data_IF_299671013082
#
_entry.id   IF_299671013082
#
_cell.length_a   1.000
_cell.length_b   1.000
_cell.length_c   1.000
_cell.angle_alpha   90.00
_cell.angle_beta   90.00
_cell.angle_gamma   90.00
#
_symmetry.space_group_name_H-M   'P 1'
#
loop_
_entity.id
_entity.type
_entity.pdbx_description
1 polymer ?
#
# COMPACT_ATOMS: atom_id res chain seq x y z
N UNK A 1 4.63 -23.23 16.40
CA UNK A 1 3.05 -23.60 16.24
C UNK A 1 1.93 -21.63 16.87
N UNK A 2 1.53 -21.28 15.81
CA UNK A 2 0.12 -20.37 16.49
C UNK A 2 -0.87 -21.37 17.44
N UNK A 3 -1.31 -20.46 18.56
CA UNK A 3 -1.77 -21.30 19.29
C UNK A 3 -3.27 -20.30 18.71
N UNK A 4 -4.17 -21.74 18.43
CA UNK A 4 -5.86 -21.91 17.95
C UNK A 4 -6.47 -21.40 18.88
N UNK A 5 -7.12 -20.27 19.26
CA UNK A 5 -7.81 -20.14 20.45
C UNK A 5 -9.17 -19.65 20.00
N UNK A 6 -10.20 -20.27 20.47
CA UNK A 6 -11.69 -20.23 20.07
C UNK A 6 -12.10 -19.21 20.76
N UNK A 7 -12.90 -18.49 19.56
CA UNK A 7 -13.97 -17.35 20.10
C UNK A 7 -14.95 -17.37 20.60
N UNK A 8 -15.53 -16.98 22.17
CA UNK A 8 -17.02 -17.64 22.88
C UNK A 8 -17.78 -16.73 22.02
N UNK A 9 -18.63 -17.65 21.24
CA UNK A 9 -19.94 -17.55 20.45
C UNK A 9 -21.18 -17.86 21.36
N UNK A 10 -22.41 -17.28 20.98
CA UNK A 10 -23.00 -17.36 21.84
C UNK A 10 -23.85 -18.98 21.77
N UNK A 11 -25.18 -19.25 22.53
CA UNK A 11 -25.09 -20.78 22.50
C UNK A 11 -25.36 -21.40 21.22
N UNK A 12 -25.31 -20.73 20.03
CA UNK A 12 -25.94 -21.60 18.65
C UNK A 12 -24.63 -21.14 17.51
N UNK A 13 -24.06 -20.86 18.13
CA UNK A 13 -22.76 -20.34 16.54
C UNK A 13 -21.97 -21.14 16.40
N UNK A 14 -21.10 -22.02 15.50
CA UNK A 14 -20.02 -22.36 15.44
C UNK A 14 -18.99 -21.81 15.92
N UNK A 15 -17.99 -21.71 17.08
CA UNK A 15 -17.19 -20.91 16.90
C UNK A 15 -15.82 -21.14 16.21
N UNK A 16 -15.79 -19.71 15.59
CA UNK A 16 -14.70 -19.32 14.40
C UNK A 16 -13.21 -19.56 14.78
N UNK A 17 -12.54 -20.33 14.39
CA UNK A 17 -10.85 -20.36 14.84
C UNK A 17 -10.42 -18.93 15.04
N UNK A 18 -10.05 -18.43 16.09
CA UNK A 18 -9.44 -17.07 16.36
C UNK A 18 -8.01 -17.34 17.04
N UNK A 19 -7.08 -16.44 15.90
CA UNK A 19 -5.83 -16.21 16.19
C UNK A 19 -5.90 -14.69 17.36
N UNK A 20 -4.30 -15.05 18.12
CA UNK A 20 -4.17 -13.50 18.76
C UNK A 20 -3.28 -12.80 18.05
N UNK A 21 -3.81 -11.53 17.37
CA UNK A 21 -2.59 -10.70 17.12
C UNK A 21 -2.11 -9.96 17.88
N UNK A 22 -0.99 -9.16 17.81
CA UNK A 22 0.32 -8.29 18.56
C UNK A 22 0.21 -6.73 17.74
N UNK A 23 -0.34 -5.72 18.54
CA UNK A 23 -0.47 -4.38 18.00
C UNK A 23 0.48 -3.55 18.66
N UNK A 24 1.32 -3.28 17.78
CA UNK A 24 1.87 -1.91 19.21
C UNK A 24 1.69 -0.51 19.01
N UNK A 25 1.74 0.46 19.81
CA UNK A 25 1.23 1.55 19.67
C UNK A 25 2.53 2.47 19.42
N UNK A 26 2.72 3.69 18.64
CA UNK A 26 3.92 4.69 19.00
C UNK A 26 4.11 4.93 20.37
N UNK A 27 3.97 4.84 21.12
CA UNK A 27 4.58 4.35 22.97
C UNK A 27 4.89 3.38 22.92
N UNK A 28 5.08 2.44 22.49
CA UNK A 28 5.92 0.84 22.28
C UNK A 28 4.81 -0.28 23.21
N UNK A 29 3.92 0.42 23.80
CA UNK A 29 2.73 -0.48 24.30
C UNK A 29 2.15 -1.42 23.52
N UNK A 30 2.35 -2.81 24.05
CA UNK A 30 2.36 -4.09 23.25
C UNK A 30 0.66 -4.12 23.50
N UNK A 31 -0.11 -4.28 21.98
CA UNK A 31 -1.80 -4.60 22.87
C UNK A 31 -1.93 -6.36 21.86
N UNK A 32 -2.99 -7.32 22.64
CA UNK A 32 -2.60 -8.44 22.15
C UNK A 32 -4.70 -8.53 21.91
N UNK A 33 -5.14 -8.93 20.65
CA UNK A 33 -6.30 -8.71 20.36
C UNK A 33 -6.73 -9.81 19.71
N UNK A 34 -8.11 -10.55 19.90
CA UNK A 34 -8.30 -11.91 19.22
C UNK A 34 -8.60 -11.37 17.68
N UNK A 35 -8.64 -11.99 16.62
CA UNK A 35 -8.92 -11.45 15.44
C UNK A 35 -9.60 -13.19 15.01
N UNK A 36 -10.78 -13.10 14.04
CA UNK A 36 -10.90 -14.23 13.11
C UNK A 36 -10.49 -14.08 11.64
N UNK A 37 -10.93 -15.54 11.19
CA UNK A 37 -10.42 -15.24 10.05
C UNK A 37 -10.65 -13.99 8.97
N UNK A 38 -11.32 -13.38 9.09
CA UNK A 38 -12.36 -12.16 8.42
C UNK A 38 -12.56 -11.00 9.46
N UNK A 39 -11.76 -10.56 10.55
CA UNK A 39 -11.49 -9.83 10.97
C UNK A 39 -10.71 -8.34 9.94
N UNK A 40 -11.19 -7.40 9.64
CA UNK A 40 -10.20 -6.79 8.94
C UNK A 40 -9.92 -5.89 9.59
N UNK A 41 -8.64 -4.81 8.76
CA UNK A 41 -8.02 -3.38 9.19
C UNK A 41 -8.68 -2.89 10.44
N UNK A 42 -9.45 -2.66 9.20
CA UNK A 42 -10.77 -1.71 9.86
C UNK A 42 -11.49 -2.00 11.38
N UNK A 43 -12.14 -2.86 11.46
CA UNK A 43 -12.53 -3.73 12.73
C UNK A 43 -11.61 -3.60 14.22
N UNK A 44 -10.12 -3.94 13.36
CA UNK A 44 -9.07 -3.94 14.53
C UNK A 44 -8.65 -2.89 14.98
N UNK A 45 -8.84 -1.69 13.59
CA UNK A 45 -8.62 -0.16 14.51
C UNK A 45 -9.61 0.17 15.40
N UNK A 46 -10.90 -0.41 14.97
CA UNK A 46 -11.88 0.72 15.69
C UNK A 46 -12.06 -0.31 17.28
N UNK A 47 -11.95 -1.39 17.20
CA UNK A 47 -11.79 -1.80 18.74
C UNK A 47 -10.00 -1.43 19.73
N UNK A 48 -9.59 -1.20 18.92
CA UNK A 48 -8.06 -0.49 19.69
C UNK A 48 -8.76 1.41 19.67
N UNK A 49 -9.19 2.03 19.23
CA UNK A 49 -9.77 3.32 19.21
C UNK A 49 -10.63 3.21 20.77
N UNK A 50 -11.41 2.09 20.69
CA UNK A 50 -12.41 2.30 21.75
C UNK A 50 -11.59 1.64 23.01
N UNK A 51 -10.87 0.81 23.28
CA UNK A 51 -10.44 0.20 24.27
C UNK A 51 -9.37 1.40 24.52
N UNK A 52 -8.52 2.24 23.87
CA UNK A 52 -7.75 3.52 24.21
C UNK A 52 -8.12 4.67 24.82
N UNK A 53 -9.44 4.76 24.14
CA UNK A 53 -10.22 5.54 24.52
C UNK A 53 -9.41 7.35 23.38
N UNK A 54 -9.05 6.65 22.45
CA UNK A 54 -8.88 7.66 21.56
C UNK A 54 -9.72 8.04 20.62
N UNK A 55 -9.81 9.61 20.69
CA UNK A 55 -10.40 10.61 19.60
C UNK A 55 -11.40 9.38 18.72
N UNK A 56 -12.15 9.31 18.35
CA UNK A 56 -12.99 8.95 16.46
C UNK A 56 -12.08 9.77 15.70
N UNK A 57 -11.83 8.97 14.91
CA UNK A 57 -11.24 10.10 13.65
C UNK A 57 -10.75 9.18 12.52
N UNK A 58 -10.95 9.06 11.40
CA UNK A 58 -10.65 8.50 10.19
C UNK A 58 -9.30 7.89 9.70
N UNK A 59 -8.39 9.05 10.56
CA UNK A 59 -6.72 8.64 10.37
C UNK A 59 -6.24 7.71 10.99
N UNK A 60 -7.01 7.10 11.75
CA UNK A 60 -6.73 5.57 12.60
C UNK A 60 -5.99 4.66 11.52
N UNK A 61 -4.60 4.07 11.61
CA UNK A 61 -4.51 3.14 10.67
C UNK A 61 -3.81 2.06 11.19
N UNK A 62 -3.50 0.52 10.73
CA UNK A 62 -2.78 -0.38 10.93
C UNK A 62 -1.68 -0.41 10.18
N UNK A 63 -0.36 -0.33 10.73
CA UNK A 63 0.45 -0.50 9.87
C UNK A 63 1.58 -1.40 9.53
N UNK A 64 1.59 -2.19 8.53
CA UNK A 64 2.63 -3.30 8.79
C UNK A 64 4.18 -2.68 8.49
N UNK A 65 4.92 -3.29 9.74
CA UNK A 65 6.08 -2.40 9.56
C UNK A 65 7.16 -3.89 9.37
N UNK A 66 8.51 -4.10 8.54
CA UNK A 66 9.08 -5.12 8.82
C UNK A 66 10.40 -4.45 9.27
N UNK A 67 10.97 -4.21 10.08
CA UNK A 67 11.79 -3.88 10.77
C UNK A 67 13.30 -4.05 10.39
N UNK A 68 13.91 -5.06 10.04
CA UNK A 68 14.69 -5.73 9.39
C UNK A 68 14.81 -5.37 7.80
N UNK A 69 13.56 -5.23 7.07
CA UNK A 69 13.67 -4.25 5.96
C UNK A 69 13.89 -3.22 5.47
N UNK A 70 13.14 -2.09 6.94
CA UNK A 70 12.94 -0.66 6.70
C UNK A 70 12.10 -0.24 6.20
N UNK A 71 10.85 -1.57 6.19
CA UNK A 71 9.40 -1.34 5.04
C UNK A 71 8.35 -0.82 6.21
N UNK A 72 7.63 -0.04 5.90
CA UNK A 72 6.34 0.04 6.19
C UNK A 72 5.14 0.24 5.08
N UNK A 73 4.06 -0.34 5.51
CA UNK A 73 2.47 0.06 5.01
C UNK A 73 1.82 0.31 5.72
N UNK A 74 0.33 0.83 5.34
CA UNK A 74 -0.44 0.66 5.63
C UNK A 74 -1.48 -0.07 5.64
N UNK A 75 -2.24 -0.75 5.91
CA UNK A 75 -3.16 -1.37 5.46
C UNK A 75 -4.40 -0.79 5.42
N UNK A 76 -4.65 -1.41 4.18
CA UNK A 76 -6.00 -0.88 3.63
C UNK A 76 -7.35 -1.47 4.27
N UNK A 77 -8.62 -0.51 4.79
CA UNK A 77 -9.57 -0.85 6.01
C UNK A 77 -10.24 -2.30 5.41
N UNK A 78 -9.98 -2.84 4.02
CA UNK A 78 -10.67 -3.95 3.57
C UNK A 78 -9.81 -5.54 3.87
N UNK A 79 -8.37 -5.32 3.82
CA UNK A 79 -7.51 -6.29 4.29
C UNK A 79 -7.62 -7.00 5.37
N UNK A 80 -7.95 -8.40 5.45
CA UNK A 80 -7.66 -9.13 6.69
C UNK A 80 -6.54 -9.15 7.24
N UNK A 81 -6.44 -8.78 8.66
CA UNK A 81 -5.24 -8.71 9.21
C UNK A 81 -4.87 -9.95 9.43
N UNK A 82 -5.29 -11.24 9.50
CA UNK A 82 -4.65 -13.08 9.81
C UNK A 82 -4.30 -13.35 7.90
N UNK A 83 -4.58 -12.78 6.99
CA UNK A 83 -3.95 -12.84 5.89
C UNK A 83 -2.83 -12.34 5.89
N UNK A 84 -2.49 -10.67 6.13
CA UNK A 84 -1.49 -10.12 6.15
C UNK A 84 -0.20 -10.77 7.04
N UNK A 85 -0.31 -11.32 8.06
CA UNK A 85 0.11 -11.42 9.23
C UNK A 85 1.12 -13.29 8.86
N UNK A 86 0.03 -13.67 7.81
CA UNK A 86 0.33 -14.96 7.36
C UNK A 86 1.42 -14.93 6.38
N UNK A 87 1.62 -14.25 5.97
CA UNK A 87 2.99 -13.68 4.75
C UNK A 87 3.85 -13.40 4.92
N UNK A 88 4.07 -13.58 6.50
CA UNK A 88 5.19 -12.85 6.94
C UNK A 88 6.09 -14.11 7.26
N UNK A 89 7.43 -13.73 6.63
CA UNK A 89 8.50 -15.08 6.50
C UNK A 89 8.27 -15.37 8.36
N UNK A 90 8.69 -16.49 8.53
CA UNK A 90 8.60 -17.60 9.87
C UNK A 90 10.18 -16.51 10.72
N UNK A 91 9.88 -16.29 12.21
CA UNK A 91 10.71 -15.29 12.91
C UNK A 91 11.65 -14.04 11.92
N UNK A 92 10.79 -13.13 11.29
CA UNK A 92 10.71 -12.22 10.50
C UNK A 92 10.97 -11.09 11.73
N UNK A 93 11.24 -10.12 12.13
CA UNK A 93 10.82 -9.02 12.71
C UNK A 93 9.80 -8.17 12.18
N UNK A 94 8.66 -8.75 11.73
CA UNK A 94 7.82 -7.95 11.32
C UNK A 94 6.40 -7.87 12.82
N UNK A 95 5.75 -6.04 12.31
CA UNK A 95 4.53 -5.89 13.40
C UNK A 95 3.63 -5.26 12.86
N UNK A 96 2.85 -5.88 13.74
CA UNK A 96 1.55 -4.61 13.31
C UNK A 96 1.78 -3.02 14.03
N UNK A 97 1.94 -1.86 13.96
CA UNK A 97 1.49 -0.44 14.41
C UNK A 97 1.02 -0.10 13.82
N UNK A 98 -0.42 0.41 15.21
CA UNK A 98 -1.50 1.57 15.49
C UNK A 98 -0.85 2.57 15.59
N UNK A 99 -1.49 3.67 14.78
CA UNK A 99 -1.30 5.17 14.64
C UNK A 99 -2.11 6.21 13.59
N UNK A 100 -1.50 7.45 13.35
CA UNK A 100 -2.58 7.95 13.15
C UNK A 100 -1.51 8.13 11.41
N UNK A 101 -2.48 8.48 10.24
CA UNK A 101 -1.95 8.29 9.03
C UNK A 101 -3.01 9.44 8.14
N UNK A 102 -2.80 10.78 8.28
CA UNK A 102 -3.05 11.50 7.77
C UNK A 102 -3.69 11.52 6.13
N UNK A 103 -2.77 11.14 5.40
CA UNK A 103 -2.51 10.89 4.31
C UNK A 103 -2.78 9.58 3.70
N UNK A 104 -3.64 8.85 4.08
CA UNK A 104 -4.60 7.44 3.64
C UNK A 104 -5.52 7.83 2.85
N UNK A 105 -6.06 8.85 2.67
CA UNK A 105 -7.24 9.12 2.07
C UNK A 105 -7.41 10.44 1.47
N UNK A 106 -6.14 10.78 1.44
CA UNK A 106 -5.99 12.45 0.56
C UNK A 106 -5.82 12.08 -0.72
N UNK A 107 -5.80 10.87 -1.21
CA UNK A 107 -5.72 10.78 -2.95
C UNK A 107 -7.36 11.00 -3.16
N UNK A 108 -8.48 11.50 -2.38
CA UNK A 108 -9.73 11.31 -2.54
C UNK A 108 -10.56 13.02 -2.18
N UNK A 109 -9.69 13.86 -1.63
CA UNK A 109 -9.45 15.53 -1.19
C UNK A 109 -9.27 15.89 -2.18
N UNK A 110 -10.46 16.64 -2.53
CA UNK A 110 -10.39 17.83 -3.37
C UNK A 110 -9.08 18.48 -3.67
N UNK A 111 -8.54 18.84 -2.18
CA UNK A 111 -7.54 19.77 -2.10
C UNK A 111 -6.48 19.76 -2.67
N UNK A 112 -5.31 18.65 -3.18
CA UNK A 112 -4.39 18.14 -2.80
C UNK A 112 -4.52 17.66 -4.34
N UNK A 113 -3.12 18.42 -5.22
CA UNK A 113 -2.79 17.95 -6.66
C UNK A 113 -1.92 16.57 -6.25
N UNK A 114 -2.33 15.92 -5.96
CA UNK A 114 -1.61 14.43 -5.90
C UNK A 114 -0.69 13.83 -7.15
N UNK A 115 -1.48 14.24 -8.31
CA UNK A 115 -0.94 13.67 -9.93
C UNK A 115 -0.42 14.58 -10.69
N UNK A 116 0.85 14.93 -10.92
CA UNK A 116 0.63 15.89 -11.76
C UNK A 116 0.64 15.62 -13.19
N UNK A 117 0.56 16.56 -14.01
CA UNK A 117 0.20 16.40 -14.97
C UNK A 117 0.79 15.59 -15.94
N UNK A 118 2.06 15.77 -15.92
CA UNK A 118 3.34 14.99 -16.25
C UNK A 118 3.47 13.67 -16.39
N UNK A 119 2.89 13.12 -14.90
CA UNK A 119 2.76 12.03 -14.43
C UNK A 119 1.55 10.79 -15.32
N UNK A 120 0.73 11.91 -15.43
CA UNK A 120 -0.60 10.75 -16.06
C UNK A 120 -0.38 10.93 -17.62
N UNK A 121 -1.16 9.88 -18.29
CA UNK A 121 -1.89 9.82 -19.60
C UNK A 121 -3.12 8.95 -19.69
N UNK A 122 -3.72 9.44 -20.46
CA UNK A 122 -5.02 8.58 -20.92
C UNK A 122 -4.60 8.71 -22.40
N UNK A 123 -5.55 7.28 -23.03
CA UNK A 123 -6.22 6.75 -24.12
C UNK A 123 -6.89 7.50 -24.99
N UNK A 124 -7.62 8.56 -24.39
CA UNK A 124 -8.25 9.68 -24.79
C UNK A 124 -7.42 10.70 -24.72
N UNK A 125 -7.01 11.52 -25.70
CA UNK A 125 -6.17 12.78 -26.21
C UNK A 125 -6.96 13.95 -25.84
N UNK A 126 -7.72 13.66 -24.95
CA UNK A 126 -8.85 14.97 -24.43
C UNK A 126 -8.47 15.33 -22.69
N UNK A 127 -7.81 15.75 -22.44
CA UNK A 127 -8.14 16.94 -21.50
C UNK A 127 -6.85 17.69 -21.44
N UNK A 128 -5.87 18.51 -21.44
CA UNK A 128 -4.89 19.58 -20.42
C UNK A 128 -5.83 20.03 -19.51
N UNK A 129 -5.97 19.84 -18.14
CA UNK A 129 -6.94 20.82 -17.57
C UNK A 129 -8.46 19.58 -17.23
N UNK A 130 -7.75 18.66 -16.67
CA UNK A 130 -8.95 17.70 -15.55
C UNK A 130 -8.90 18.04 -14.35
N UNK A 131 -9.95 18.18 -13.73
CA UNK A 131 -10.19 18.08 -12.03
C UNK A 131 -9.94 16.74 -11.92
N UNK A 132 -9.28 16.67 -10.24
CA UNK A 132 -8.24 15.60 -9.73
C UNK A 132 -9.99 15.01 -9.41
N UNK A 133 -10.95 15.36 -9.22
CA UNK A 133 -12.45 14.28 -8.92
C UNK A 133 -12.59 13.82 -10.30
N UNK A 134 -12.28 13.98 -11.21
CA UNK A 134 -12.60 13.14 -12.42
C UNK A 134 -11.38 12.28 -12.97
N UNK A 135 -10.34 12.70 -12.26
CA UNK A 135 -9.49 12.20 -12.76
C UNK A 135 -9.07 10.90 -11.71
N UNK A 136 -9.54 10.73 -10.71
CA UNK A 136 -9.76 9.72 -9.61
C UNK A 136 -11.09 8.70 -10.29
N UNK A 137 -12.01 9.66 -10.75
CA UNK A 137 -12.68 8.31 -11.52
C UNK A 137 -12.64 7.76 -12.83
N UNK A 138 -11.55 8.34 -13.60
CA UNK A 138 -11.35 7.52 -14.47
C UNK A 138 -10.10 6.59 -14.21
N UNK A 139 -9.69 6.91 -12.84
CA UNK A 139 -8.94 5.35 -12.44
C UNK A 139 -9.87 4.55 -12.24
N UNK A 140 -10.69 5.37 -11.27
CA UNK A 140 -12.09 3.63 -10.88
C UNK A 140 -12.74 3.37 -12.14
N UNK A 141 -12.93 3.34 -13.61
CA UNK A 141 -13.45 3.41 -14.54
C UNK A 141 -12.42 2.50 -15.22
N UNK A 142 -13.30 1.14 -15.23
CA UNK A 142 -12.51 -0.27 -16.24
C UNK A 142 -12.74 0.55 -17.71
N UNK A 143 -13.35 1.59 -18.13
CA UNK A 143 -12.85 2.33 -19.85
C UNK A 143 -11.87 2.54 -20.06
N UNK A 144 -11.04 3.84 -18.95
CA UNK A 144 -10.96 5.06 -19.15
C UNK A 144 -9.16 4.24 -19.11
N UNK A 145 -9.01 3.21 -19.34
CA UNK A 145 -7.39 3.03 -19.66
C UNK A 145 -6.46 4.17 -19.02
N UNK A 146 -6.24 4.79 -18.05
CA UNK A 146 -5.41 5.20 -17.44
C UNK A 146 -3.94 4.93 -17.79
N UNK A 147 -2.77 5.64 -17.18
CA UNK A 147 -1.42 5.09 -17.03
C UNK A 147 -0.81 6.13 -16.32
N UNK A 148 -0.17 5.59 -15.23
CA UNK A 148 0.89 6.56 -14.77
C UNK A 148 2.05 6.49 -14.93
N UNK A 149 3.10 7.51 -15.39
CA UNK A 149 4.35 6.92 -15.95
C UNK A 149 5.31 8.34 -15.57
N UNK A 150 6.25 8.12 -15.70
CA UNK A 150 7.65 9.29 -15.00
C UNK A 150 8.67 7.95 -14.85
N UNK A 151 10.38 8.84 -14.73
CA UNK A 151 11.34 8.46 -14.15
C UNK A 151 11.36 7.78 -12.91
N UNK A 152 12.17 6.62 -12.38
CA UNK A 152 12.56 5.96 -11.27
C UNK A 152 13.62 5.27 -11.36
N UNK A 153 14.59 5.63 -10.02
CA UNK A 153 15.68 4.48 -10.00
C UNK A 153 15.41 3.00 -9.61
N UNK A 154 15.75 2.45 -10.24
CA UNK A 154 15.52 0.60 -9.97
C UNK A 154 16.78 0.42 -9.10
N UNK A 155 16.91 -0.42 -8.33
CA UNK A 155 18.03 -0.95 -7.87
C UNK A 155 18.26 -2.08 -8.63
N UNK A 156 19.16 -3.19 -9.37
CA UNK A 156 19.81 -4.04 -9.68
C UNK A 156 19.65 -5.10 -8.77
N UNK A 157 19.73 -6.00 -9.03
CA UNK A 157 19.34 -6.94 -8.28
C UNK A 157 20.62 -7.89 -7.86
N UNK A 158 20.83 -8.10 -6.88
CA UNK A 158 22.16 -8.33 -6.01
C UNK A 158 23.25 -7.82 -5.90
N UNK A 159 22.98 -5.98 -6.36
CA UNK A 159 24.16 -5.33 -6.47
C UNK A 159 23.61 -3.89 -5.52
N UNK A 160 23.98 -2.83 -5.53
CA UNK A 160 24.12 -1.89 -4.99
C UNK A 160 24.07 -0.91 -6.22
N UNK A 161 23.98 -1.16 -7.13
CA UNK A 161 23.82 -0.23 -8.52
C UNK A 161 22.31 0.12 -9.00
N UNK A 162 22.34 1.54 -9.05
CA UNK A 162 21.10 2.17 -9.56
C UNK A 162 21.07 2.71 -10.69
N UNK A 163 19.42 2.44 -11.64
CA UNK A 163 19.81 3.11 -12.81
C UNK A 163 18.33 3.38 -13.14
N UNK A 164 18.27 4.88 -13.64
CA UNK A 164 17.22 5.43 -14.26
C UNK A 164 16.20 4.65 -15.21
N UNK A 165 14.84 4.33 -15.27
CA UNK A 165 14.34 3.93 -16.28
C UNK A 165 13.13 4.98 -16.27
N UNK A 166 12.24 5.18 -17.80
CA UNK A 166 11.23 5.60 -17.53
C UNK A 166 10.37 3.91 -17.57
N UNK A 167 9.64 4.56 -16.50
CA UNK A 167 8.35 3.52 -16.04
C UNK A 167 7.06 3.88 -16.07
N UNK A 168 5.86 2.72 -16.55
CA UNK A 168 4.50 3.38 -16.81
C UNK A 168 3.78 1.76 -16.44
N UNK A 169 2.77 2.48 -15.19
CA UNK A 169 2.07 1.99 -14.83
C UNK A 169 0.84 1.86 -15.02
N UNK A 170 0.27 0.36 -15.98
CA UNK A 170 -1.03 -0.03 -16.64
C UNK A 170 -2.00 -0.79 -15.68
N UNK A 171 -2.65 -1.25 -16.11
CA UNK A 171 -4.01 -2.16 -15.57
C UNK A 171 -3.61 -3.64 -15.72
N UNK A 172 -2.36 -3.77 -16.52
CA UNK A 172 -1.76 -4.87 -16.50
C UNK A 172 -0.84 -5.10 -15.90
N UNK A 173 0.00 -4.25 -15.24
CA UNK A 173 1.27 -4.32 -14.37
C UNK A 173 1.67 -2.69 -14.86
N UNK A 174 3.03 -3.21 -14.13
CA UNK A 174 4.40 -2.14 -13.96
C UNK A 174 5.31 -2.61 -15.06
N UNK A 175 5.49 -1.70 -15.52
CA UNK A 175 6.45 -1.83 -16.98
C UNK A 175 7.83 -1.16 -16.68
N UNK A 176 8.99 -1.05 -17.51
CA UNK A 176 9.75 -0.13 -17.82
C UNK A 176 10.25 -0.20 -19.20
N UNK A 177 10.71 0.84 -20.17
CA UNK A 177 10.95 1.08 -21.32
C UNK A 177 13.36 0.93 -21.06
N UNK A 178 13.28 -0.14 -22.32
CA UNK A 178 14.73 -0.43 -22.25
C UNK A 178 15.07 0.97 -23.01
N UNK A 179 14.36 1.57 -23.95
CA UNK A 179 14.65 3.04 -25.01
C UNK A 179 14.22 4.02 -24.70
N UNK A 180 14.80 4.82 -23.43
CA UNK A 180 14.45 6.15 -22.96
C UNK A 180 12.78 6.38 -22.29
N UNK A 181 11.96 6.65 -23.20
CA UNK A 181 10.46 7.20 -22.59
C UNK A 181 9.48 6.17 -23.99
N UNK A 182 10.38 5.46 -24.87
CA UNK A 182 9.58 4.76 -25.98
C UNK A 182 8.73 3.53 -25.20
N UNK A 183 7.44 4.05 -25.71
CA UNK A 183 6.05 3.15 -25.65
C UNK A 183 5.97 1.55 -26.44
N UNK A 184 6.95 1.42 -27.79
CA UNK A 184 6.80 0.58 -28.15
C UNK A 184 6.81 -0.35 -27.02
N UNK A 185 6.04 -1.86 -27.56
CA UNK A 185 5.97 -3.09 -27.27
C UNK A 185 6.80 -3.71 -27.15
N UNK A 186 8.25 -3.56 -28.13
CA UNK A 186 9.26 -4.15 -28.41
C UNK A 186 10.46 -3.95 -26.75
N UNK A 187 9.95 -2.46 -26.36
CA UNK A 187 10.98 -1.68 -25.70
C UNK A 187 10.73 -1.89 -24.17
N UNK A 188 9.64 -2.21 -24.11
CA UNK A 188 8.86 -2.55 -22.57
C UNK A 188 8.78 -3.79 -21.96
N UNK A 189 9.48 -4.25 -20.58
CA UNK A 189 9.61 -4.91 -20.09
C UNK A 189 8.77 -4.64 -18.80
N UNK A 190 8.47 -5.88 -18.59
CA UNK A 190 7.23 -5.80 -17.95
C UNK A 190 7.92 -6.73 -16.19
N UNK A 191 7.85 -5.34 -15.58
CA UNK A 191 8.44 -5.81 -14.22
C UNK A 191 7.46 -5.75 -12.81
N UNK A 192 6.16 -6.01 -12.79
CA UNK A 192 5.57 -6.52 -11.05
C UNK A 192 4.22 -6.58 -11.35
N UNK A 193 3.26 -7.66 -11.12
CA UNK A 193 1.86 -7.58 -10.77
C UNK A 193 1.74 -6.89 -9.76
N UNK A 194 0.20 -6.22 -10.05
CA UNK A 194 -0.16 -5.41 -8.86
C UNK A 194 -1.28 -6.16 -7.92
N UNK A 195 -1.81 -6.81 -8.05
CA UNK A 195 -2.40 -8.19 -7.68
C UNK A 195 -1.95 -8.86 -6.28
N UNK A 196 -0.25 -9.71 -7.28
CA UNK A 196 0.35 -10.33 -6.60
C UNK A 196 1.54 -9.74 -5.63
N UNK A 197 1.46 -8.46 -5.35
CA UNK A 197 2.27 -7.33 -4.78
C UNK A 197 1.94 -6.26 -4.33
N UNK A 198 2.37 -6.21 -2.80
CA UNK A 198 1.97 -4.86 -2.47
C UNK A 198 3.55 -3.90 -2.47
N UNK A 199 2.53 -2.57 -2.26
CA UNK A 199 4.31 -1.53 -1.92
C UNK A 199 4.31 -0.97 -0.71
N UNK A 200 5.37 -0.62 -0.68
CA UNK A 200 5.97 -0.67 0.61
C UNK A 200 6.76 1.10 0.69
N UNK A 201 6.42 1.63 2.03
CA UNK A 201 7.37 2.87 1.84
C UNK A 201 9.12 2.45 2.28
N UNK A 202 10.22 2.95 1.91
CA UNK A 202 11.47 2.62 2.52
C UNK A 202 11.58 3.56 3.81
N UNK A 203 11.97 3.65 4.84
CA UNK A 203 11.71 4.68 5.82
C UNK A 203 13.53 4.80 6.19
N UNK A 204 14.94 3.72 5.98
CA UNK A 204 16.26 4.04 5.86
C UNK A 204 16.74 3.26 4.70
N UNK A 205 16.07 3.82 3.67
CA UNK A 205 16.64 3.76 2.10
C UNK A 205 18.38 4.49 1.78
N UNK A 206 18.66 5.00 2.59
CA UNK A 206 19.83 5.57 2.08
C UNK A 206 21.11 4.64 2.85
N UNK A 207 20.59 4.33 4.17
CA UNK A 207 21.28 3.52 4.87
C UNK A 207 21.20 1.96 4.45
N UNK A 208 20.48 1.35 4.31
CA UNK A 208 20.13 0.08 4.41
C UNK A 208 20.43 -0.73 2.63
N UNK A 209 20.00 0.35 1.80
CA UNK A 209 19.65 0.22 0.92
C UNK A 209 20.74 1.21 -0.30
N UNK A 210 21.55 2.19 0.02
CA UNK A 210 21.62 3.27 -1.08
C UNK A 210 21.15 3.31 -2.04
N UNK A 211 19.81 4.19 -1.32
CA UNK A 211 18.81 4.98 -2.23
C UNK A 211 19.25 6.22 -2.83
N UNK A 212 19.74 6.56 -4.36
CA UNK A 212 19.77 7.97 -4.55
C UNK A 212 19.35 9.14 -3.37
N UNK A 213 18.11 8.92 -3.11
CA UNK A 213 17.06 10.03 -2.26
C UNK A 213 16.55 9.58 -0.90
N UNK A 214 15.64 10.23 -0.26
CA UNK A 214 15.10 9.26 0.77
C UNK A 214 13.72 9.16 0.40
N UNK A 215 13.49 9.21 -0.94
CA UNK A 215 12.17 8.93 -1.52
C UNK A 215 11.94 7.81 -2.20
N UNK A 216 12.45 6.50 -1.38
CA UNK A 216 12.73 5.16 -1.61
C UNK A 216 11.34 4.57 -1.67
N UNK A 217 11.05 3.49 -2.19
CA UNK A 217 9.73 2.88 -1.96
C UNK A 217 10.45 1.36 -2.69
N UNK A 218 9.19 0.03 -2.17
CA UNK A 218 9.47 -1.31 -3.15
C UNK A 218 7.78 -1.65 -3.22
N UNK A 219 8.06 -2.54 -3.98
CA UNK A 219 7.51 -3.66 -4.73
C UNK A 219 7.54 -5.33 -3.74
N UNK A 220 6.87 -5.64 -3.05
CA UNK A 220 7.54 -7.00 -2.46
C UNK A 220 5.97 -8.07 -2.72
N UNK A 221 6.00 -9.13 -3.88
CA UNK A 221 5.25 -10.18 -4.06
C UNK A 221 4.71 -10.83 -2.23
N UNK A 222 3.38 -10.86 -2.35
CA UNK A 222 2.57 -10.88 -1.09
C UNK A 222 2.92 -12.47 -0.79
N UNK A 223 2.85 -13.89 -2.12
CA UNK A 223 2.98 -14.64 -1.83
C UNK A 223 3.95 -15.29 -1.82
N UNK A 224 5.33 -14.90 -2.00
CA UNK A 224 6.60 -15.41 -2.36
C UNK A 224 7.33 -14.83 -0.68
N UNK A 225 7.53 -15.66 0.17
CA UNK A 225 8.47 -15.25 1.40
C UNK A 225 9.99 -15.32 1.56
N UNK A 226 10.56 -14.57 0.37
CA UNK A 226 11.54 -14.20 -0.23
C UNK A 226 12.54 -13.22 0.51
N UNK A 227 12.59 -12.67 1.75
CA UNK A 227 12.75 -11.55 2.29
C UNK A 227 13.58 -10.50 1.48
N UNK A 228 14.68 -10.39 1.63
CA UNK A 228 15.01 -8.95 0.96
C UNK A 228 15.93 -9.08 -0.50
N UNK A 229 15.93 -10.57 -1.03
CA UNK A 229 16.32 -10.78 -2.38
C UNK A 229 15.13 -11.14 -3.16
N UNK A 230 13.77 -10.34 -3.21
CA UNK A 230 12.82 -10.82 -3.25
C UNK A 230 12.18 -9.84 -3.78
N UNK A 231 12.71 -8.14 -3.23
CA UNK A 231 12.06 -6.71 -3.01
C UNK A 231 12.24 -5.89 -4.57
N UNK A 232 11.71 -5.59 -4.94
CA UNK A 232 12.05 -4.40 -6.42
C UNK A 232 12.01 -3.14 -5.78
N UNK A 233 13.24 -2.88 -5.22
CA UNK A 233 13.51 -1.12 -5.00
C UNK A 233 13.95 -0.30 -6.02
N UNK A 234 12.88 0.54 -5.13
CA UNK A 234 12.33 1.90 -6.26
C UNK A 234 12.91 2.94 -5.34
N UNK A 235 12.99 4.34 -6.70
CA UNK A 235 13.77 5.77 -5.59
C UNK A 235 13.35 6.65 -6.88
N UNK A 236 12.23 7.59 -6.09
CA UNK A 236 12.20 9.06 -7.22
C UNK A 236 13.02 9.74 -6.81
N UNK A 237 12.79 11.28 -7.25
CA UNK A 237 13.36 11.99 -7.38
C UNK A 237 12.99 12.93 -6.50
N UNK A 238 11.41 13.23 -5.99
CA UNK A 238 10.61 14.02 -4.91
C UNK A 238 9.90 13.16 -4.45
N UNK A 239 9.49 13.71 -2.96
CA UNK A 239 8.22 13.41 -2.58
C UNK A 239 6.78 13.24 -2.99
N UNK A 240 6.90 14.40 -4.08
CA UNK A 240 5.48 14.47 -4.90
C UNK A 240 5.60 13.40 -5.64
N UNK A 241 6.54 12.78 -6.37
CA UNK A 241 6.48 11.60 -7.43
C UNK A 241 6.62 10.22 -6.82
N UNK A 242 7.18 10.33 -5.36
CA UNK A 242 6.84 9.12 -4.53
C UNK A 242 5.70 8.60 -4.39
N UNK A 243 4.77 9.89 -3.76
CA UNK A 243 3.06 9.78 -3.42
C UNK A 243 2.20 9.75 -4.54
N UNK A 244 3.09 10.09 -5.71
CA UNK A 244 1.99 9.67 -7.19
C UNK A 244 2.09 8.24 -6.97
N UNK A 245 3.34 7.49 -7.12
CA UNK A 245 3.37 6.24 -7.35
C UNK A 245 2.58 5.35 -6.12
N UNK A 246 2.95 6.01 -5.10
CA UNK A 246 2.49 4.58 -4.24
C UNK A 246 1.10 5.35 -4.22
N UNK A 247 0.45 6.14 -4.53
CA UNK A 247 -1.13 6.47 -4.91
C UNK A 247 -1.66 5.36 -5.78
N UNK A 248 -1.22 5.74 -7.04
CA UNK A 248 -1.36 5.19 -8.02
C UNK A 248 -1.39 3.70 -8.05
N UNK A 249 -0.55 3.26 -7.45
CA UNK A 249 -0.13 1.73 -7.17
C UNK A 249 -1.31 1.33 -6.51
N UNK A 250 -1.49 2.01 -5.70
CA UNK A 250 -3.26 1.43 -4.36
C UNK A 250 -4.33 1.56 -5.42
N UNK A 251 -4.93 3.10 -6.08
CA UNK A 251 -5.50 2.87 -6.94
C UNK A 251 -5.58 1.58 -8.21
N UNK A 252 -4.93 1.41 -8.64
CA UNK A 252 -4.51 0.45 -9.92
C UNK A 252 -4.85 -1.16 -8.92
N UNK A 253 -4.14 -1.19 -8.18
CA UNK A 253 -4.58 -2.69 -7.05
C UNK A 253 -5.47 -3.29 -6.76
N UNK A 254 -6.15 -1.28 -6.17
CA UNK A 254 -7.56 -1.63 -5.09
C UNK A 254 -9.00 -1.41 -5.68
N UNK A 255 -9.00 -0.29 -6.83
CA UNK A 255 -9.85 0.67 -7.65
C UNK A 255 -10.82 0.96 -6.60
N UNK A 256 -12.25 0.17 -7.06
CA UNK A 256 -13.16 0.75 -6.32
C UNK A 256 -13.61 0.46 -4.55
N UNK A 257 -12.87 -0.69 -4.31
CA UNK A 257 -13.16 -0.94 -3.06
C UNK A 257 -11.86 0.02 -2.16
N UNK A 258 -11.28 0.68 -3.07
CA UNK A 258 -10.06 1.77 -2.19
C UNK A 258 -11.42 3.21 -1.76
N UNK A 259 -12.03 3.38 -2.67
CA UNK A 259 -13.22 4.42 -2.91
C UNK A 259 -14.15 4.41 -1.56
N UNK A 260 -14.62 2.87 -1.60
CA UNK A 260 -15.66 2.28 -0.50
C UNK A 260 -15.03 2.38 0.34
N UNK A 261 -13.56 2.10 1.04
CA UNK A 261 -13.20 2.52 2.10
C UNK A 261 -13.41 3.77 2.56
N UNK A 262 -13.07 4.79 2.00
CA UNK A 262 -13.17 6.02 2.23
C UNK A 262 -14.57 6.37 2.33
N UNK A 263 -15.57 6.48 1.75
CA UNK A 263 -16.93 6.66 1.89
C UNK A 263 -17.16 6.26 3.12
N UNK A 264 -17.18 4.68 3.53
CA UNK A 264 -17.43 3.98 5.03
C UNK A 264 -16.76 4.98 6.08
N UNK A 265 -15.29 5.62 5.72
CA UNK A 265 -14.58 6.23 6.64
C UNK A 265 -15.94 7.87 6.96
N UNK A 266 -15.54 7.76 5.77
CA UNK A 266 -16.35 9.98 6.17
C UNK A 266 -17.95 9.36 6.61
N UNK A 267 -18.71 8.78 6.44
CA UNK A 267 -20.13 8.46 6.47
C UNK A 267 -19.88 8.25 8.44
N UNK A 268 -19.04 7.80 9.25
CA UNK A 268 -18.80 7.93 10.64
C UNK A 268 -18.23 9.30 10.91
N UNK A 269 -17.67 10.26 10.35
CA UNK A 269 -17.63 11.61 11.08
C UNK A 269 -18.48 12.16 10.92
N UNK A 270 -19.95 12.29 10.07
CA UNK A 270 -20.94 12.48 10.19
C UNK A 270 -22.32 11.94 11.22
N UNK A 271 -21.64 11.17 12.30
CA UNK A 271 -22.75 10.42 13.06
C UNK A 271 -21.61 10.75 14.68
#
# INVERSE_FOLDING_TARGET
SPVLLWCRGGPDSPCAPCQVVKVFGEDGACRSLEASAGTTARQLCETLVRRTRALHDHSWALVELHQHLALERCLEDHESVLEVQSSWAPGADSRFVFRKNFAKYELFKSSTLLFPEVMVSSCLEANKSMAHSELIQNFLNSGSCPEVQGFLHLREAGRKVWKRFHFSLRRSGLYYSTKGTSKDPRHLQYFADLTESNIYYVTQGKKLYGTPTEFGFCIKPHKVRSGAKGLKLLCSEDEQSRSCWMAAFRLFKYGMQLYRNYQQAQARLSQ
#
